data_IF_182274644001
#
_entry.id   IF_182274644001
#
_cell.length_a   1.000
_cell.length_b   1.000
_cell.length_c   1.000
_cell.angle_alpha   90.00
_cell.angle_beta   90.00
_cell.angle_gamma   90.00
#
_symmetry.space_group_name_H-M   'P 1'
#
loop_
_entity.id
_entity.type
_entity.pdbx_description
1 polymer ?
#
# COMPACT_ATOMS: atom_id res chain seq x y z
N UNK A 1 1.32 5.29 33.41
CA UNK A 1 0.29 6.41 32.60
C UNK A 1 0.66 6.80 31.45
N UNK A 2 1.38 5.75 30.14
CA UNK A 2 1.79 6.28 28.85
C UNK A 2 1.64 5.40 27.82
N UNK A 3 -0.02 5.05 27.74
CA UNK A 3 0.03 3.96 26.55
C UNK A 3 -0.76 4.35 25.44
N UNK A 4 -1.05 5.40 25.11
CA UNK A 4 -1.69 5.76 23.63
C UNK A 4 -1.69 4.29 22.83
N UNK A 5 -2.82 4.10 22.39
CA UNK A 5 -3.41 3.26 21.66
C UNK A 5 -2.40 3.68 20.17
N UNK A 6 -1.70 2.97 19.49
CA UNK A 6 -1.19 3.67 18.45
C UNK A 6 -2.63 3.03 17.19
N UNK A 7 -3.20 3.88 16.22
CA UNK A 7 -3.62 3.66 15.87
C UNK A 7 -2.93 3.75 14.21
N UNK A 8 -2.90 2.73 13.00
CA UNK A 8 -2.35 2.21 11.65
C UNK A 8 -3.41 2.06 10.67
N UNK A 9 -3.44 1.98 9.46
CA UNK A 9 -3.77 1.52 8.35
C UNK A 9 -3.18 0.57 7.75
N UNK A 10 -4.09 -1.00 7.34
CA UNK A 10 -3.24 -1.92 7.40
C UNK A 10 -3.43 -1.54 5.73
N UNK A 11 -2.33 -1.71 5.17
CA UNK A 11 -2.33 -1.80 3.35
C UNK A 11 -1.56 -3.42 2.81
N UNK A 12 -2.75 -4.34 2.54
CA UNK A 12 -2.64 -5.80 2.44
C UNK A 12 -1.12 -6.02 1.51
N UNK A 13 -0.79 -7.01 1.18
CA UNK A 13 -0.19 -7.72 -0.31
C UNK A 13 -1.12 -7.55 -1.43
N UNK A 14 -0.29 -6.53 -2.35
CA UNK A 14 -1.14 -6.88 -3.15
C UNK A 14 -0.63 -7.88 -4.61
N UNK A 15 -0.18 -8.86 -3.96
CA UNK A 15 0.33 -10.30 -4.84
C UNK A 15 0.57 -11.25 -3.93
N UNK A 16 0.05 -11.89 -4.79
CA UNK A 16 -0.11 -13.04 -3.46
C UNK A 16 0.75 -14.36 -3.84
N UNK A 17 1.80 -14.02 -4.71
CA UNK A 17 3.15 -15.05 -4.97
C UNK A 17 3.81 -14.46 -5.59
N UNK A 18 4.87 -14.36 -4.68
CA UNK A 18 6.44 -13.76 -5.09
C UNK A 18 7.21 -14.72 -5.67
N UNK A 19 8.02 -14.24 -6.90
CA UNK A 19 8.91 -15.05 -7.48
C UNK A 19 10.25 -15.23 -6.96
N UNK A 20 10.23 -13.39 -6.82
CA UNK A 20 12.12 -13.40 -5.75
C UNK A 20 11.99 -12.26 -4.98
N UNK A 21 12.04 -12.37 -3.56
CA UNK A 21 11.63 -11.43 -2.35
C UNK A 21 12.74 -10.27 -2.59
N UNK A 22 13.92 -10.96 -3.19
CA UNK A 22 15.05 -9.38 -2.75
C UNK A 22 14.76 -8.42 -3.61
N UNK A 23 15.18 -7.77 -2.73
CA UNK A 23 15.03 -6.35 -3.13
C UNK A 23 13.65 -5.29 -2.88
N UNK A 24 12.40 -6.04 -2.86
CA UNK A 24 10.95 -5.86 -2.24
C UNK A 24 11.18 -4.39 -1.44
N UNK A 25 11.37 -4.87 -0.43
CA UNK A 25 11.27 -3.84 0.91
C UNK A 25 12.27 -2.50 0.47
N UNK A 26 13.22 -2.51 -0.89
CA UNK A 26 13.87 -1.12 -1.15
C UNK A 26 13.23 -0.61 -2.11
N UNK A 27 12.54 -1.44 -2.82
CA UNK A 27 11.56 -0.90 -3.88
C UNK A 27 10.20 -0.37 -2.55
N UNK A 28 9.60 -0.60 -2.22
CA UNK A 28 8.56 -0.18 -1.25
C UNK A 28 9.01 0.95 -0.95
N UNK A 29 10.36 1.40 0.09
CA UNK A 29 10.62 2.10 0.44
C UNK A 29 10.90 3.80 -0.33
N UNK A 30 11.94 3.14 -1.40
CA UNK A 30 11.95 3.72 -2.75
C UNK A 30 10.54 4.50 -2.97
N UNK A 31 9.61 3.80 -3.57
CA UNK A 31 8.10 4.13 -4.46
C UNK A 31 7.63 5.53 -2.71
N UNK A 32 7.51 4.43 -1.86
CA UNK A 32 6.87 5.70 -0.48
C UNK A 32 7.66 6.70 -0.17
N UNK A 33 8.53 6.76 -0.17
CA UNK A 33 9.43 8.16 -0.14
C UNK A 33 9.41 9.22 -1.46
N UNK A 34 9.48 8.69 -2.24
CA UNK A 34 9.30 9.10 -3.93
C UNK A 34 7.94 9.81 -3.34
N UNK A 35 6.70 9.24 -2.98
CA UNK A 35 5.63 9.45 -3.14
C UNK A 35 5.02 10.63 -1.90
N UNK A 36 5.80 10.66 -0.77
CA UNK A 36 6.24 11.42 -0.15
C UNK A 36 6.29 12.81 -0.28
N UNK A 37 7.87 12.51 -1.12
CA UNK A 37 8.31 13.94 -1.70
C UNK A 37 7.58 14.91 -2.30
N UNK A 38 6.87 14.05 -3.44
CA UNK A 38 5.78 14.72 -4.52
C UNK A 38 4.31 14.94 -3.72
N UNK A 39 4.52 15.16 -2.07
CA UNK A 39 3.22 15.66 -1.43
C UNK A 39 1.86 14.66 -0.80
N UNK A 40 2.30 13.32 -1.26
CA UNK A 40 1.17 12.11 -0.69
C UNK A 40 1.24 12.04 0.33
N UNK A 41 -0.05 11.94 1.28
CA UNK A 41 0.08 11.35 2.66
C UNK A 41 0.42 10.00 2.51
N UNK A 42 0.60 9.74 4.34
CA UNK A 42 1.39 8.35 4.67
C UNK A 42 0.57 7.18 4.39
N UNK A 43 -0.91 7.10 4.07
CA UNK A 43 -1.25 5.68 3.44
C UNK A 43 -1.29 6.10 1.68
N UNK A 44 -1.55 6.64 1.09
CA UNK A 44 -1.05 6.93 -0.58
C UNK A 44 0.30 6.08 -0.53
N UNK A 45 1.02 6.55 0.39
CA UNK A 45 2.72 6.32 0.32
C UNK A 45 3.16 5.06 0.66
N UNK A 46 2.39 4.44 1.66
CA UNK A 46 2.32 3.15 1.95
C UNK A 46 1.66 2.22 0.20
N UNK A 47 0.48 2.59 0.24
CA UNK A 47 0.17 1.77 -0.83
C UNK A 47 0.38 1.88 -2.41
N UNK A 48 1.34 3.19 -2.22
CA UNK A 48 1.88 2.64 -3.61
C UNK A 48 3.39 2.18 -3.08
N UNK A 49 3.75 2.10 -2.44
CA UNK A 49 4.96 1.07 -1.49
C UNK A 49 4.90 -0.05 -1.80
N UNK A 50 3.41 -0.52 -1.28
CA UNK A 50 3.27 -1.92 -1.18
C UNK A 50 2.95 -2.71 -2.68
N UNK A 51 2.70 -1.83 -4.23
CA UNK A 51 2.26 -1.76 -5.25
C UNK A 51 4.43 -1.94 -5.84
N UNK A 52 5.02 -0.96 -5.59
CA UNK A 52 6.24 -1.36 -5.94
C UNK A 52 6.91 -2.52 -5.71
N UNK A 53 6.39 -3.26 -4.18
CA UNK A 53 6.81 -4.43 -3.80
C UNK A 53 6.73 -5.56 -4.78
N UNK A 54 5.28 -5.24 -4.93
CA UNK A 54 4.58 -6.21 -5.25
C UNK A 54 5.24 -6.72 -6.82
N UNK A 55 5.38 -5.59 -7.74
CA UNK A 55 5.61 -5.24 -9.39
C UNK A 55 7.09 -5.99 -9.13
N UNK A 56 8.06 -5.64 -8.10
CA UNK A 56 9.49 -5.97 -7.87
C UNK A 56 9.19 -7.80 -7.94
N UNK A 57 8.35 -7.83 -6.93
CA UNK A 57 8.32 -9.64 -6.37
C UNK A 57 8.32 -10.13 -7.70
N UNK A 58 7.61 -10.13 -8.36
CA UNK A 58 7.43 -10.49 -9.90
C UNK A 58 8.67 -10.82 -10.58
N UNK A 59 9.73 -10.27 -10.49
CA UNK A 59 11.44 -10.24 -11.46
C UNK A 59 11.99 -11.43 -10.91
N UNK A 60 13.10 -11.78 -11.31
CA UNK A 60 14.00 -12.22 -10.55
C UNK A 60 15.47 -11.46 -10.65
N UNK A 61 16.23 -11.68 -9.01
CA UNK A 61 16.99 -10.15 -9.34
C UNK A 61 16.61 -9.09 -8.61
N UNK A 62 17.69 -8.22 -8.75
CA UNK A 62 17.76 -6.44 -7.90
C UNK A 62 17.18 -5.47 -9.23
N UNK A 63 16.55 -6.05 -10.24
CA UNK A 63 16.24 -4.72 -11.25
C UNK A 63 15.61 -3.98 -10.38
N UNK A 64 15.92 -2.80 -10.83
CA UNK A 64 14.85 -1.22 -10.19
C UNK A 64 13.66 -1.49 -10.83
N UNK A 65 12.46 -1.38 -10.62
CA UNK A 65 11.04 -0.52 -10.50
C UNK A 65 11.44 0.30 -11.50
N UNK A 66 10.92 0.81 -13.10
CA UNK A 66 10.81 2.10 -13.78
C UNK A 66 8.72 2.33 -13.31
N UNK A 67 9.33 4.00 -13.67
CA UNK A 67 8.43 4.65 -13.48
C UNK A 67 7.03 4.17 -14.29
N UNK A 68 7.27 3.53 -15.46
CA UNK A 68 6.05 3.13 -16.52
C UNK A 68 5.49 2.08 -16.00
N UNK A 69 6.28 1.01 -15.36
CA UNK A 69 5.99 -0.20 -14.97
C UNK A 69 5.17 0.04 -13.49
N UNK A 70 5.86 0.84 -12.72
CA UNK A 70 5.12 0.97 -11.68
C UNK A 70 3.66 1.50 -11.96
N UNK A 71 3.56 2.91 -12.85
CA UNK A 71 2.12 3.27 -13.28
C UNK A 71 1.39 1.75 -13.89
N UNK A 72 1.96 0.62 -14.78
CA UNK A 72 1.39 0.12 -15.01
C UNK A 72 0.72 -1.18 -14.03
N UNK A 73 1.42 -1.35 -12.53
CA UNK A 73 1.17 -2.41 -12.12
C UNK A 73 0.29 -1.37 -10.99
N UNK A 74 0.18 -0.24 -10.46
CA UNK A 74 -0.61 0.58 -9.85
C UNK A 74 -1.96 0.45 -10.65
N UNK A 75 -2.05 0.67 -12.30
CA UNK A 75 -3.52 0.29 -13.14
C UNK A 75 -3.70 -0.76 -12.91
N UNK A 76 -3.04 -1.62 -12.85
CA UNK A 76 -3.57 -2.87 -12.56
C UNK A 76 -4.23 -3.29 -11.23
N UNK A 77 -3.75 -2.57 -10.31
CA UNK A 77 -4.32 -2.94 -8.78
C UNK A 77 -5.76 -2.26 -8.74
N UNK A 78 -5.83 -1.02 -9.43
CA UNK A 78 -6.96 -0.18 -9.32
C UNK A 78 -8.17 -0.64 -10.15
N UNK A 79 -7.93 -1.25 -11.44
CA UNK A 79 -8.63 -2.04 -12.41
C UNK A 79 -9.29 -3.58 -11.67
N UNK A 80 -8.59 -3.92 -10.90
CA UNK A 80 -8.91 -5.30 -10.28
C UNK A 80 -9.96 -4.70 -9.15
N UNK A 81 -9.87 -3.71 -8.57
CA UNK A 81 -11.55 -3.24 -7.69
C UNK A 81 -12.48 -3.13 -9.28
N UNK A 82 -13.11 -4.36 -9.38
CA UNK A 82 -14.61 -4.62 -10.08
C UNK A 82 -15.58 -4.52 -8.44
N UNK A 83 -15.82 -3.48 -8.13
CA UNK A 83 -17.59 -3.53 -7.06
C UNK A 83 -16.72 -3.67 -5.32
N UNK A 84 -16.41 -2.32 -4.77
CA UNK A 84 -16.58 -2.17 -3.17
C UNK A 84 -17.31 -1.31 -3.27
N UNK A 85 -18.76 -1.84 -3.21
CA UNK A 85 -19.72 -0.06 -2.70
C UNK A 85 -19.47 -0.07 -1.03
N UNK A 86 -19.55 1.48 -0.65
CA UNK A 86 -19.32 0.96 0.77
C UNK A 86 -20.88 1.15 1.41
N UNK A 87 -21.18 -0.09 1.88
CA UNK A 87 -22.17 -0.07 2.53
C UNK A 87 -22.15 -0.36 4.06
N UNK A 88 -20.89 0.13 4.73
CA UNK A 88 -20.70 0.48 5.79
C UNK A 88 -21.84 1.97 6.46
N UNK A 89 -22.79 1.80 7.17
CA UNK A 89 -23.55 2.97 7.77
C UNK A 89 -22.25 2.81 9.04
N UNK A 90 -21.89 4.20 9.07
CA UNK A 90 -21.39 4.91 10.16
C UNK A 90 -22.12 4.09 11.55
N UNK A 91 -21.22 3.38 12.53
CA UNK A 91 -21.56 2.37 13.65
C UNK A 91 -21.60 4.18 14.38
N UNK A 92 -22.38 5.03 14.51
CA UNK A 92 -22.57 5.54 15.71
C UNK A 92 -22.02 5.07 17.20
N UNK A 93 -20.96 5.10 17.57
CA UNK A 93 -20.54 5.24 18.85
C UNK A 93 -21.68 5.82 19.80
N UNK A 94 -22.37 5.61 20.40
CA UNK A 94 -23.34 5.13 21.62
C UNK A 94 -22.29 4.67 22.52
N UNK A 95 -21.51 5.92 23.17
CA UNK A 95 -21.38 6.40 24.85
C UNK A 95 -21.80 7.46 25.23
N UNK A 96 -22.69 7.70 25.35
CA UNK A 96 -23.24 8.31 26.49
C UNK A 96 -23.05 7.90 28.38
N UNK A 97 -22.32 8.91 28.67
CA UNK A 97 -22.54 8.74 30.19
C UNK A 97 -22.35 7.36 30.98
N UNK A 98 -21.62 7.58 32.04
CA UNK A 98 -21.16 7.15 33.74
C UNK A 98 -19.92 7.59 33.92
#
# INVERSE_FOLDING_TARGET
PHRSRVRGEHVPALMPHAVDPLGCGDALLAAATLTLAAGGDLLQSAFIGSVAAGAHSQRLGNDPVSATELRRSLMRVLSATLVYQDTVEPKASARAAS
#
